data_IF_286352501914
#
_entry.id   IF_286352501914
#
_cell.length_a   1.000
_cell.length_b   1.000
_cell.length_c   1.000
_cell.angle_alpha   90.00
_cell.angle_beta   90.00
_cell.angle_gamma   90.00
#
_symmetry.space_group_name_H-M   'P 1'
#
loop_
_entity.id
_entity.type
_entity.pdbx_description
1 polymer ?
#
# COMPACT_ATOMS: atom_id res chain seq x y z
N UNK A 1 -13.97 -8.62 9.89
CA UNK A 1 -12.64 -7.75 9.55
C UNK A 1 -12.37 -7.88 8.39
N UNK A 2 -12.42 -6.95 7.56
CA UNK A 2 -12.31 -6.22 6.43
C UNK A 2 -10.30 -6.23 5.88
N UNK A 3 -9.75 -7.38 5.79
CA UNK A 3 -8.19 -6.90 6.09
C UNK A 3 -8.12 -6.41 4.54
N UNK A 4 -7.51 -5.53 4.55
CA UNK A 4 -7.09 -5.12 2.91
C UNK A 4 -5.74 -4.90 2.73
N UNK A 5 -5.52 -5.83 1.77
CA UNK A 5 -3.71 -5.78 1.41
C UNK A 5 -3.24 -4.83 0.30
N UNK A 6 -2.26 -4.00 0.30
CA UNK A 6 -1.94 -2.66 -0.54
C UNK A 6 -0.32 -3.29 -1.02
N UNK A 7 0.09 -3.37 -2.20
CA UNK A 7 1.10 -4.01 -2.75
C UNK A 7 1.78 -2.80 -3.29
N UNK A 8 2.97 -2.44 -2.93
CA UNK A 8 3.83 -1.72 -3.55
C UNK A 8 4.60 -1.87 -4.98
N UNK A 9 4.84 -1.90 -6.34
CA UNK A 9 5.14 -2.47 -7.11
C UNK A 9 6.26 -0.72 -7.93
N UNK A 10 7.72 -0.79 -8.25
CA UNK A 10 8.51 -0.06 -8.68
C UNK A 10 7.96 -0.04 -9.80
N UNK A 11 7.76 1.19 -10.84
CA UNK A 11 7.09 0.96 -12.32
C UNK A 11 8.12 1.10 -13.48
N UNK A 12 9.52 0.96 -12.56
CA UNK A 12 10.50 1.09 -13.53
C UNK A 12 11.18 -0.41 -13.91
N UNK A 13 11.59 -0.87 -12.71
CA UNK A 13 11.87 -2.12 -12.59
C UNK A 13 10.57 -3.73 -12.53
N UNK A 14 9.54 -2.96 -12.52
CA UNK A 14 8.30 -3.98 -12.52
C UNK A 14 7.97 -5.03 -11.18
N UNK A 15 8.73 -4.76 -10.36
CA UNK A 15 8.97 -5.39 -9.16
C UNK A 15 8.28 -4.92 -8.30
N UNK A 16 7.90 -6.32 -7.54
CA UNK A 16 7.02 -5.90 -6.15
C UNK A 16 8.20 -5.30 -4.91
N UNK A 17 7.97 -3.95 -4.39
CA UNK A 17 8.57 -3.59 -3.44
C UNK A 17 7.80 -4.37 -2.34
N UNK A 18 7.26 -4.45 -1.55
CA UNK A 18 6.70 -4.61 -0.79
C UNK A 18 5.30 -4.54 -0.78
N UNK A 19 4.52 -5.55 0.33
CA UNK A 19 2.93 -5.91 0.47
C UNK A 19 2.72 -5.61 2.08
N UNK A 20 1.72 -4.73 2.25
CA UNK A 20 1.43 -4.43 3.66
C UNK A 20 -0.39 -5.00 3.89
N UNK A 21 -0.52 -5.21 5.17
CA UNK A 21 -1.62 -5.70 5.73
C UNK A 21 -2.03 -4.17 6.60
N UNK A 22 -3.14 -3.44 5.71
CA UNK A 22 -3.42 -2.52 6.04
C UNK A 22 -5.33 -2.98 6.76
N UNK A 23 -5.10 -2.65 8.31
CA UNK A 23 -6.19 -2.81 8.70
C UNK A 23 -6.66 -1.21 9.65
N UNK A 24 -7.42 -0.26 8.60
CA UNK A 24 -8.44 0.41 8.70
C UNK A 24 -9.59 0.44 9.79
N UNK A 25 -9.79 1.01 11.02
CA UNK A 25 -10.48 0.28 12.19
C UNK A 25 -11.86 1.49 11.74
N UNK A 26 -12.21 2.13 10.63
CA UNK A 26 -13.05 2.95 10.56
C UNK A 26 -13.90 2.71 9.07
N UNK A 27 -15.27 3.12 9.10
CA UNK A 27 -16.43 2.55 8.35
C UNK A 27 -16.64 3.64 7.13
N UNK A 28 -15.82 4.97 7.04
CA UNK A 28 -15.65 5.87 6.37
C UNK A 28 -14.27 5.95 5.12
N UNK A 29 -13.34 4.65 5.55
CA UNK A 29 -12.50 4.46 4.55
C UNK A 29 -12.45 4.54 3.17
N UNK A 30 -11.53 5.21 2.31
CA UNK A 30 -10.91 5.50 1.07
C UNK A 30 -10.11 4.80 0.57
N UNK A 31 -10.25 4.06 -0.77
CA UNK A 31 -8.87 3.29 -0.66
C UNK A 31 -7.57 4.20 -0.92
N UNK A 32 -7.73 5.37 -1.12
CA UNK A 32 -6.62 6.34 -0.75
C UNK A 32 -5.79 6.68 0.71
N UNK A 33 -6.62 6.40 1.93
CA UNK A 33 -6.12 6.02 3.03
C UNK A 33 -5.31 4.69 3.39
N UNK A 34 -6.03 3.52 2.11
CA UNK A 34 -5.08 2.47 2.51
C UNK A 34 -3.87 3.29 1.77
N UNK A 35 -3.44 3.61 0.48
CA UNK A 35 -2.71 3.65 -0.12
C UNK A 35 -1.58 4.81 0.73
N UNK A 36 -1.76 5.46 1.67
CA UNK A 36 -1.43 6.61 2.20
C UNK A 36 -0.80 5.90 3.54
N UNK A 37 -1.81 5.04 4.10
CA UNK A 37 -0.76 4.21 5.28
C UNK A 37 0.29 3.15 4.49
N UNK A 38 0.15 2.57 3.48
CA UNK A 38 1.10 1.83 3.16
C UNK A 38 2.41 2.48 2.56
N UNK A 39 2.12 3.63 1.80
CA UNK A 39 3.28 4.69 1.39
C UNK A 39 4.02 5.25 3.32
N UNK A 40 3.51 5.20 4.24
CA UNK A 40 3.97 5.81 4.96
C UNK A 40 4.99 4.53 5.58
N UNK A 41 4.54 3.41 5.91
CA UNK A 41 5.37 2.38 6.33
C UNK A 41 6.51 2.01 5.96
N UNK A 42 6.38 2.05 4.21
CA UNK A 42 7.32 2.11 3.27
C UNK A 42 8.65 3.19 3.44
N UNK A 43 7.95 4.46 3.30
CA UNK A 43 9.07 5.72 3.37
C UNK A 43 9.63 5.27 4.70
N UNK A 44 8.94 4.89 6.19
CA UNK A 44 9.62 4.44 7.27
C UNK A 44 10.57 3.59 7.53
N UNK A 45 10.60 2.91 6.73
CA UNK A 45 11.36 0.96 6.55
C UNK A 45 12.49 1.32 5.40
N UNK A 46 12.20 2.26 4.63
CA UNK A 46 13.34 3.02 3.60
C UNK A 46 13.48 2.26 2.78
N UNK A 47 12.44 1.31 2.36
CA UNK A 47 12.47 0.57 1.52
C UNK A 47 11.96 1.39 -0.03
N UNK A 48 10.93 2.84 0.04
CA UNK A 48 10.90 3.84 -1.20
C UNK A 48 11.45 4.92 -0.99
N UNK A 49 11.79 5.30 -2.13
CA UNK A 49 12.20 6.85 -2.32
C UNK A 49 11.54 7.65 -1.95
N UNK A 50 10.93 8.40 -1.36
CA UNK A 50 9.95 9.37 -1.00
C UNK A 50 9.64 10.77 -1.90
N UNK A 51 10.40 10.90 -2.37
CA UNK A 51 11.01 11.89 -3.24
C UNK A 51 10.37 11.46 -4.81
N UNK A 52 9.98 9.89 -4.68
CA UNK A 52 9.93 9.86 -6.30
C UNK A 52 8.32 8.58 -5.65
N UNK A 53 7.33 9.36 -5.14
CA UNK A 53 6.37 8.16 -5.03
C UNK A 53 5.64 7.95 -6.52
N UNK A 54 5.45 9.05 -7.09
CA UNK A 54 4.96 8.85 -8.78
C UNK A 54 5.86 7.92 -9.80
N UNK A 55 7.13 7.39 -9.01
CA UNK A 55 7.68 5.88 -10.41
C UNK A 55 6.85 4.66 -9.08
N UNK A 56 6.21 4.93 -7.77
CA UNK A 56 5.81 3.72 -8.16
C UNK A 56 3.94 3.56 -7.74
N UNK A 57 3.57 2.49 -7.94
CA UNK A 57 2.23 1.78 -8.06
C UNK A 57 2.10 1.27 -7.10
N UNK A 58 0.13 1.14 -6.43
CA UNK A 58 -0.05 1.06 -5.39
C UNK A 58 -1.44 0.26 -5.73
N UNK A 59 -1.45 -1.07 -5.48
CA UNK A 59 -2.57 -2.00 -5.47
C UNK A 59 -3.38 -2.54 -4.34
N UNK A 60 -4.62 -2.29 -4.63
CA UNK A 60 -5.43 -2.65 -3.23
C UNK A 60 -5.81 -4.18 -3.79
N UNK A 61 -5.55 -4.94 -3.04
CA UNK A 61 -6.10 -6.50 -2.87
C UNK A 61 -7.13 -6.58 -1.96
N UNK A 62 -8.20 -6.31 -1.73
CA UNK A 62 -9.45 -7.22 -0.94
C UNK A 62 -9.51 -8.51 -1.31
N UNK A 63 -8.87 -8.91 0.16
CA UNK A 63 -9.06 -10.71 0.84
C UNK A 63 -10.47 -10.35 1.66
N UNK A 64 -11.77 -10.94 0.66
CA UNK A 64 -13.21 -11.69 1.10
C UNK A 64 -12.87 -12.75 1.82
N UNK A 65 -12.50 -12.65 3.31
CA UNK A 65 -12.71 -14.05 3.99
C UNK A 65 -13.63 -15.08 3.76
N UNK A 66 -13.83 -15.81 3.11
CA UNK A 66 -15.36 -16.60 3.19
C UNK A 66 -15.07 -17.17 4.87
#
# INVERSE_FOLDING_TARGET
MYNSKVTITDKISNNVVMEYIIDLHSNDVSVADYFDEAWECAVDESLVNPLRRSDYEFILVEETIH
#
